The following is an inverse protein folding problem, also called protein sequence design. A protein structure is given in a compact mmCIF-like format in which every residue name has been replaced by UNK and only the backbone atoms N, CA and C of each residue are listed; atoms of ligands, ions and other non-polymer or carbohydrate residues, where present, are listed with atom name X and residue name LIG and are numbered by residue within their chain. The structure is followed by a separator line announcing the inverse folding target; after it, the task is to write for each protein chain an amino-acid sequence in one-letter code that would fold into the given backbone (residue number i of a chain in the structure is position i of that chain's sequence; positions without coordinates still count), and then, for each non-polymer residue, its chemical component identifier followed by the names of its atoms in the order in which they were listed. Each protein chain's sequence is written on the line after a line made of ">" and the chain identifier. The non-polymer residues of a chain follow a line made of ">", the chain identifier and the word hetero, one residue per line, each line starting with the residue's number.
data_IF_020320989557
#
_entry.id   IF_020320989557
#
_cell.length_a   1.000
_cell.length_b   1.000
_cell.length_c   1.000
_cell.angle_alpha   90.00
_cell.angle_beta   90.00
_cell.angle_gamma   90.00
#
_symmetry.space_group_name_H-M   'P 1'
#
loop_
_entity.id
_entity.type
_entity.pdbx_description
1 polymer ?
#
# COMPACT_ATOMS: atom_id res chain seq x y z
N UNK A 1 7.46 -3.73 6.08
CA UNK A 1 7.57 -1.90 6.49
C UNK A 1 6.65 -1.31 7.46
N UNK A 2 6.64 -0.43 8.23
CA UNK A 2 5.61 0.06 9.03
C UNK A 2 5.66 1.48 8.77
N UNK A 3 4.15 2.09 8.74
CA UNK A 3 3.81 3.55 8.53
C UNK A 3 2.89 3.98 9.75
N UNK A 4 3.73 4.93 10.60
CA UNK A 4 3.03 5.25 11.80
C UNK A 4 2.76 6.55 11.96
N UNK A 5 1.58 7.47 11.77
CA UNK A 5 1.13 8.55 11.89
C UNK A 5 1.64 9.17 13.42
N UNK A 6 1.99 10.34 13.37
CA UNK A 6 2.43 11.34 14.03
C UNK A 6 1.54 11.53 15.41
N UNK A 7 0.16 11.58 15.40
CA UNK A 7 -0.33 11.34 15.97
C UNK A 7 -0.49 9.85 16.88
N UNK A 8 0.19 9.29 16.20
CA UNK A 8 0.91 7.56 16.88
C UNK A 8 -0.63 6.73 17.00
N UNK A 9 -1.76 6.97 16.17
CA UNK A 9 -2.94 6.42 16.40
C UNK A 9 -2.92 5.63 15.05
N UNK A 10 -3.06 6.27 13.79
CA UNK A 10 -2.97 5.55 12.52
C UNK A 10 -1.56 4.93 12.41
N UNK A 11 -1.78 3.50 12.01
CA UNK A 11 -0.61 2.62 12.21
C UNK A 11 -1.04 1.76 10.84
N UNK A 12 0.35 1.53 9.51
CA UNK A 12 -0.11 0.44 8.48
C UNK A 12 1.20 -0.22 8.65
N UNK A 13 1.19 -1.96 8.99
CA UNK A 13 2.13 -2.26 8.44
C UNK A 13 1.73 -3.35 7.30
N UNK A 14 2.93 -3.35 6.36
CA UNK A 14 2.70 -4.21 4.92
C UNK A 14 3.91 -4.87 4.83
N UNK A 15 3.77 -6.29 4.45
CA UNK A 15 5.08 -7.45 4.54
C UNK A 15 5.01 -7.99 3.05
N UNK A 16 5.99 -8.48 1.77
CA UNK A 16 5.83 -9.24 1.14
C UNK A 16 6.10 -10.73 1.80
N UNK A 17 5.30 -11.44 1.90
CA UNK A 17 5.70 -12.74 2.49
C UNK A 17 5.92 -13.75 2.39
N UNK A 18 5.36 -14.21 0.90
CA UNK A 18 5.87 -15.44 0.23
C UNK A 18 4.91 -15.15 -1.30
N UNK A 19 5.23 -16.18 -2.78
CA UNK A 19 5.19 -15.96 -3.60
C UNK A 19 3.61 -16.74 -3.61
N UNK A 20 2.61 -16.06 -4.59
CA UNK A 20 1.64 -17.39 -4.37
C UNK A 20 1.74 -18.88 -4.75
N UNK A 21 2.47 -18.72 -5.91
CA UNK A 21 2.63 -20.07 -6.17
C UNK A 21 3.96 -20.90 -5.27
N UNK A 22 3.43 -21.72 -4.77
CA UNK A 22 4.95 -22.76 -4.60
C UNK A 22 6.02 -23.50 -5.22
N UNK A 23 5.94 -23.04 -6.89
CA UNK A 23 6.98 -23.59 -7.80
C UNK A 23 6.60 -22.38 -9.11
N UNK A 24 7.36 -22.08 -9.17
CA UNK A 24 7.74 -21.89 -10.98
C UNK A 24 7.19 -22.92 -11.67
N UNK A 25 7.08 -22.45 -12.94
CA UNK A 25 5.47 -22.77 -13.89
C UNK A 25 6.33 -22.26 -14.90
N UNK A 26 7.79 -21.83 -15.06
CA UNK A 26 7.89 -21.18 -16.32
C UNK A 26 7.43 -19.87 -16.91
N UNK A 27 5.96 -19.44 -16.16
CA UNK A 27 5.30 -17.91 -16.38
C UNK A 27 5.86 -17.08 -15.50
N UNK A 28 6.85 -16.23 -16.29
CA UNK A 28 6.99 -15.13 -15.35
C UNK A 28 5.99 -14.19 -14.73
N UNK A 29 4.53 -14.06 -15.15
CA UNK A 29 3.60 -13.14 -14.55
C UNK A 29 3.43 -14.03 -13.31
N UNK A 30 2.88 -15.19 -13.62
CA UNK A 30 2.36 -15.98 -12.53
C UNK A 30 3.02 -16.09 -11.40
N UNK A 31 4.49 -16.69 -11.71
CA UNK A 31 5.80 -17.54 -11.02
C UNK A 31 6.33 -16.03 -9.81
N UNK A 32 5.94 -14.40 -10.46
CA UNK A 32 6.47 -13.85 -9.64
C UNK A 32 4.76 -12.59 -8.72
N UNK A 33 4.18 -13.44 -8.48
CA UNK A 33 2.52 -13.35 -7.81
C UNK A 33 3.37 -13.02 -6.66
N UNK A 34 3.27 -11.99 -5.78
CA UNK A 34 3.51 -11.76 -4.50
C UNK A 34 2.26 -11.42 -3.05
N UNK A 35 2.23 -12.50 -2.11
CA UNK A 35 1.21 -12.41 -0.77
C UNK A 35 1.99 -11.47 -0.34
N UNK A 36 1.37 -10.30 -0.30
CA UNK A 36 1.25 -9.09 0.81
C UNK A 36 0.54 -9.38 2.17
N UNK A 37 0.74 -9.37 3.35
CA UNK A 37 0.30 -9.22 4.68
C UNK A 37 -0.02 -7.69 4.94
N UNK A 38 -0.92 -7.58 5.63
CA UNK A 38 -1.21 -6.13 5.70
C UNK A 38 -1.75 -5.83 7.44
N UNK A 39 -1.47 -5.37 8.54
CA UNK A 39 -2.02 -4.97 9.66
C UNK A 39 -2.30 -3.57 9.68
N UNK A 40 -3.82 -3.51 10.05
CA UNK A 40 -3.81 -2.17 10.10
C UNK A 40 -4.97 -1.27 11.04
N UNK A 41 -4.52 -0.10 11.64
CA UNK A 41 -4.86 0.49 13.17
C UNK A 41 -5.20 1.98 12.63
N UNK A 42 -6.38 2.12 12.63
CA UNK A 42 -7.43 3.37 11.75
C UNK A 42 -8.62 3.65 13.18
N UNK A 43 -8.61 4.75 13.57
CA UNK A 43 -9.60 5.15 14.84
C UNK A 43 -10.28 4.68 15.39
N UNK A 44 -11.43 3.53 14.91
CA UNK A 44 -12.17 2.76 15.63
C UNK A 44 -11.84 1.13 15.44
N UNK A 45 -10.92 0.83 14.46
CA UNK A 45 -10.68 -0.16 13.51
C UNK A 45 -9.80 -1.06 13.55
N UNK A 46 -9.37 -1.98 14.13
CA UNK A 46 -7.76 -2.83 13.65
C UNK A 46 -8.37 -4.05 12.80
N UNK A 47 -7.34 -4.34 11.70
CA UNK A 47 -8.03 -5.27 10.85
C UNK A 47 -6.34 -5.98 10.23
N UNK A 48 -6.58 -7.06 9.66
CA UNK A 48 -4.92 -7.64 9.12
C UNK A 48 -5.85 -8.26 8.02
N UNK A 49 -5.27 -8.82 7.17
CA UNK A 49 -5.82 -9.37 5.53
C UNK A 49 -3.92 -9.62 4.98
N UNK A 50 -4.21 -10.86 4.01
CA UNK A 50 -2.81 -12.19 3.46
C UNK A 50 -3.56 -12.37 2.19
N UNK A 51 -3.20 -12.08 1.45
CA UNK A 51 -3.43 -11.75 0.07
C UNK A 51 -2.83 -12.30 -1.23
N UNK A 52 -2.60 -12.84 -2.34
CA UNK A 52 -2.37 -12.20 -3.41
C UNK A 52 -2.40 -10.50 -3.27
N UNK A 53 -1.49 -9.77 -3.61
CA UNK A 53 -1.70 -8.13 -3.81
C UNK A 53 -0.90 -7.85 -5.03
N UNK A 54 0.07 -8.54 -5.34
CA UNK A 54 1.55 -7.12 -5.90
C UNK A 54 2.12 -8.34 -6.89
N UNK A 55 2.40 -7.94 -7.99
CA UNK A 55 3.56 -8.44 -8.52
C UNK A 55 4.94 -7.98 -8.31
N UNK A 56 6.37 -8.43 -8.36
CA UNK A 56 7.30 -8.40 -7.76
C UNK A 56 7.70 -6.96 -8.01
N UNK A 57 7.05 -6.92 -9.75
CA UNK A 57 7.91 -5.44 -10.17
C UNK A 57 7.14 -4.42 -9.28
N UNK A 58 5.61 -4.43 -9.43
CA UNK A 58 4.68 -3.42 -8.38
C UNK A 58 5.55 -3.59 -7.38
N UNK A 59 5.94 -4.70 -6.54
CA UNK A 59 6.31 -4.15 -5.36
C UNK A 59 7.79 -3.58 -5.07
N UNK A 60 8.55 -3.39 -5.95
CA UNK A 60 9.42 -2.77 -6.35
C UNK A 60 9.23 -1.06 -6.07
N UNK A 61 8.32 -0.62 -6.95
CA UNK A 61 7.72 0.72 -7.07
C UNK A 61 7.09 1.59 -6.09
N UNK A 62 6.74 0.15 -4.79
CA UNK A 62 6.27 0.94 -3.65
C UNK A 62 7.05 1.83 -2.90
N UNK A 63 8.41 1.21 -2.98
CA UNK A 63 9.65 1.47 -2.26
C UNK A 63 10.41 2.90 -3.21
N UNK A 64 9.99 2.66 -4.36
CA UNK A 64 10.87 4.06 -5.25
C UNK A 64 9.76 5.18 -5.01
N UNK A 65 8.21 4.84 -4.69
CA UNK A 65 7.25 5.72 -4.22
C UNK A 65 7.61 6.41 -3.13
N UNK A 66 7.91 5.75 -2.19
CA UNK A 66 8.30 6.05 -0.74
C UNK A 66 10.18 7.24 -0.98
N UNK A 67 10.45 7.15 -1.61
CA UNK A 67 11.59 7.80 -1.84
C UNK A 67 11.45 8.84 -2.89
N UNK A 68 10.44 9.01 -3.48
CA UNK A 68 9.39 10.33 -4.44
C UNK A 68 9.14 11.09 -3.40
N UNK A 69 8.57 10.52 -2.21
CA UNK A 69 7.54 11.26 -1.26
C UNK A 69 8.95 12.09 -0.76
N UNK A 70 9.50 11.18 0.10
CA UNK A 70 10.55 11.86 0.68
C UNK A 70 11.38 13.09 0.18
N UNK A 71 11.36 13.21 -1.63
CA UNK A 71 11.94 14.03 -2.22
C UNK A 71 11.15 14.85 -2.80
N UNK A 72 9.49 14.61 -2.23
CA UNK A 72 8.61 15.66 -2.89
C UNK A 72 8.65 15.87 -4.23
N UNK A 73 8.80 14.49 -4.70
CA UNK A 73 8.62 14.29 -6.20
C UNK A 73 7.14 14.02 -6.65
N UNK A 74 6.90 13.44 -5.93
CA UNK A 74 5.15 12.57 -5.69
C UNK A 74 4.23 14.06 -5.60
N UNK A 75 3.31 13.95 -6.85
CA UNK A 75 2.53 15.40 -6.95
C UNK A 75 1.03 15.19 -5.86
N UNK A 76 0.48 15.44 -4.96
CA UNK A 76 -0.57 15.51 -4.36
C UNK A 76 -2.14 15.19 -5.24
N UNK A 77 -2.36 14.02 -4.39
CA UNK A 77 -3.70 14.26 -5.41
C UNK A 77 -4.60 14.28 -4.58
N UNK A 78 -6.00 14.95 -5.26
CA UNK A 78 -7.07 15.70 -4.79
C UNK A 78 -8.43 15.13 -5.10
N UNK A 79 -9.35 15.48 -4.36
CA UNK A 79 -11.16 14.70 -4.53
C UNK A 79 -11.15 15.32 -6.20
N UNK A 80 -11.45 14.06 -7.25
CA UNK A 80 -11.94 14.27 -8.11
C UNK A 80 -13.93 14.67 -8.04
N UNK A 81 -14.26 14.98 -9.62
CA UNK A 81 -15.80 15.57 -9.64
C UNK A 81 -16.81 14.34 -9.08
N UNK A 82 -16.35 13.15 -8.85
CA UNK A 82 -16.90 12.37 -7.77
C UNK A 82 -16.68 11.71 -6.85
N UNK A 83 -16.52 12.41 -6.29
CA UNK A 83 -15.47 12.15 -4.64
C UNK A 83 -14.98 11.08 -4.65
N UNK A 84 -14.02 10.45 -5.82
CA UNK A 84 -12.79 9.61 -5.91
C UNK A 84 -11.30 10.25 -5.27
N UNK A 85 -10.67 9.53 -4.81
CA UNK A 85 -9.11 9.84 -4.90
C UNK A 85 -8.87 8.81 -6.27
N UNK A 86 -8.13 9.38 -7.11
CA UNK A 86 -6.81 8.58 -7.71
C UNK A 86 -5.85 8.49 -7.60
N UNK A 87 -4.96 7.35 -6.83
CA UNK A 87 -3.76 6.93 -6.38
C UNK A 87 -3.18 7.10 -7.72
N UNK A 88 -1.99 8.46 -6.97
CA UNK A 88 -0.90 8.31 -7.82
C UNK A 88 0.43 7.00 -8.34
N UNK A 89 -0.03 5.70 -6.91
CA UNK A 89 0.66 4.40 -7.37
C UNK A 89 -0.67 3.46 -7.33
N UNK A 90 -0.86 2.69 -8.28
CA UNK A 90 -2.04 1.93 -8.26
C UNK A 90 -1.40 0.39 -9.30
N UNK A 91 -2.16 -0.81 -8.67
CA UNK A 91 -1.80 -1.93 -9.73
C UNK A 91 -2.59 -2.69 -9.75
N UNK A 92 -2.29 -3.86 -10.61
CA UNK A 92 -3.00 -4.96 -11.27
C UNK A 92 -4.19 -5.30 -10.31
N UNK A 93 -4.45 -6.20 -9.17
CA UNK A 93 -4.82 -6.36 -8.19
C UNK A 93 -5.07 -5.30 -7.24
N UNK A 94 -6.29 -4.42 -7.30
CA UNK A 94 -6.42 -3.46 -6.87
C UNK A 94 -6.52 -3.41 -5.50
N UNK A 95 -6.30 -4.34 -4.68
CA UNK A 95 -6.02 -4.28 -3.20
C UNK A 95 -5.36 -3.47 -2.07
N UNK A 96 -4.16 -2.80 -3.12
CA UNK A 96 -3.33 -1.62 -2.50
C UNK A 96 -3.21 -0.30 -3.39
N UNK A 97 -3.19 0.65 -3.00
CA UNK A 97 -2.91 1.97 -3.98
C UNK A 97 -2.34 3.08 -2.56
N UNK A 98 -1.52 3.65 -3.60
CA UNK A 98 -0.89 4.98 -2.73
C UNK A 98 -0.94 6.42 -3.04
N UNK A 99 -1.44 7.63 -2.75
CA UNK A 99 -1.29 8.84 -2.32
C UNK A 99 -0.62 9.60 -1.98
N UNK A 100 -0.31 11.07 -2.16
CA UNK A 100 -0.23 11.74 -1.38
C UNK A 100 -1.11 12.92 -1.22
N UNK A 101 -1.41 13.34 -0.13
CA UNK A 101 -2.77 14.48 0.53
C UNK A 101 -1.85 16.20 0.11
N UNK A 102 -0.83 15.76 0.77
CA UNK A 102 -0.20 17.16 1.58
C UNK A 102 0.99 17.17 1.74
N UNK A 103 2.21 18.03 1.35
CA UNK A 103 3.36 18.06 2.21
C UNK A 103 3.30 19.03 3.01
N UNK A 104 3.97 18.60 4.58
CA UNK A 104 4.42 19.74 5.22
C UNK A 104 5.60 20.39 4.98
N UNK A 105 6.47 20.61 5.67
CA UNK A 105 8.27 21.31 6.42
C UNK A 105 9.02 19.75 5.95
N UNK A 106 8.65 18.75 6.58
CA UNK A 106 9.56 18.07 7.12
C UNK A 106 8.72 16.67 6.64
N UNK A 107 7.45 16.26 6.84
CA UNK A 107 6.41 15.59 6.29
C UNK A 107 5.93 15.67 5.08
N UNK A 108 5.21 14.27 4.99
CA UNK A 108 3.73 14.08 3.87
C UNK A 108 2.45 13.60 4.68
N UNK A 109 1.36 14.41 4.11
CA UNK A 109 0.41 13.44 4.78
C UNK A 109 0.23 11.97 3.47
N UNK A 110 0.42 11.19 3.98
CA UNK A 110 0.09 9.98 2.74
C UNK A 110 -0.95 9.10 2.87
N UNK A 111 -1.55 8.79 1.93
CA UNK A 111 -2.76 7.69 1.44
C UNK A 111 -2.36 6.59 1.46
N UNK A 112 -2.86 5.33 2.16
CA UNK A 112 -2.85 3.92 1.63
C UNK A 112 -4.18 3.63 1.79
N UNK A 113 -4.51 3.45 0.41
CA UNK A 113 -5.78 2.87 0.08
C UNK A 113 -6.31 1.42 0.13
N UNK A 114 -7.19 0.85 0.61
CA UNK A 114 -7.55 -0.66 0.37
C UNK A 114 -8.96 -0.92 -0.28
N UNK A 115 -8.83 -1.97 -1.14
CA UNK A 115 -10.11 -2.03 -1.76
C UNK A 115 -10.13 -3.81 -1.52
N UNK A 116 -11.27 -4.32 -1.95
CA UNK A 116 -11.48 -6.19 -1.84
C UNK A 116 -10.80 -6.75 -0.77
N UNK A 117 -10.45 -7.66 -0.98
CA UNK A 117 -10.08 -8.29 0.20
C UNK A 117 -9.04 -7.87 1.07
N UNK A 118 -8.48 -6.45 0.97
CA UNK A 118 -7.35 -5.77 1.99
C UNK A 118 -8.59 -4.91 2.89
N UNK A 119 -9.85 -4.51 2.26
CA UNK A 119 -11.04 -3.51 3.05
C UNK A 119 -10.85 -4.45 4.22
N UNK A 120 -11.49 -3.69 5.26
CA UNK A 120 -11.95 -3.92 6.81
C UNK A 120 -13.13 -5.10 6.80
N UNK A 121 -13.01 -6.07 7.56
CA UNK A 121 -13.95 -6.97 7.34
C UNK A 121 -15.59 -6.61 7.19
N UNK A 122 -15.87 -5.81 7.67
CA UNK A 122 -17.46 -5.00 7.89
C UNK A 122 -17.53 -4.10 6.75
N UNK A 123 -16.47 -3.92 5.96
CA UNK A 123 -16.67 -3.32 4.27
C UNK A 123 -16.18 -4.48 3.44
N UNK A 124 -16.49 -5.59 3.54
CA UNK A 124 -16.60 -6.71 2.38
C UNK A 124 -18.03 -7.22 2.27
N UNK A 125 -17.86 -7.85 1.12
CA UNK A 125 -18.83 -8.58 0.43
C UNK A 125 -19.66 -8.55 -0.48
N UNK A 126 -20.83 -9.30 -1.11
CA UNK A 126 -21.66 -8.59 -2.61
C UNK A 126 -22.59 -7.10 -2.45
N UNK A 127 -22.50 -7.02 -1.03
CA UNK A 127 -23.32 -5.64 -0.84
C UNK A 127 -22.37 -3.92 -0.87
N UNK A 128 -21.49 -4.39 -0.40
CA UNK A 128 -19.75 -3.91 -0.84
C UNK A 128 -18.96 -3.78 -1.99
N UNK A 129 -19.27 -4.48 -3.11
CA UNK A 129 -18.67 -4.97 -4.35
C UNK A 129 -19.06 -3.67 -5.25
N UNK A 130 -19.97 -2.69 -4.53
CA UNK A 130 -19.75 -1.05 -5.21
C UNK A 130 -19.06 -0.24 -4.65
N UNK A 131 -18.25 -0.60 -3.41
CA UNK A 131 -17.59 0.59 -3.09
C UNK A 131 -16.39 0.85 -4.44
N UNK A 132 -16.30 1.83 -4.73
CA UNK A 132 -15.66 2.05 -6.37
C UNK A 132 -14.16 2.27 -5.62
N UNK A 133 -13.40 1.75 -6.56
CA UNK A 133 -12.12 1.30 -5.97
C UNK A 133 -11.17 2.78 -5.14
N UNK A 134 -10.41 1.95 -4.16
CA UNK A 134 -9.81 2.85 -3.85
C UNK A 134 -10.26 4.19 -2.94
N UNK A 135 -11.96 4.19 -2.63
CA UNK A 135 -12.63 5.16 -1.61
C UNK A 135 -12.02 5.04 -0.50
N UNK A 136 -12.08 3.85 0.32
CA UNK A 136 -11.47 3.71 1.60
C UNK A 136 -10.09 3.68 1.86
N UNK A 137 -9.57 4.96 2.42
CA UNK A 137 -8.11 4.79 2.69
C UNK A 137 -7.51 5.38 3.97
N UNK A 138 -6.81 4.97 5.01
CA UNK A 138 -6.12 5.52 5.81
C UNK A 138 -5.26 6.77 5.85
N UNK A 139 -5.15 7.82 6.07
CA UNK A 139 -4.21 9.01 5.72
C UNK A 139 -3.17 8.98 7.27
N UNK A 140 -1.71 9.30 6.86
CA UNK A 140 -0.94 9.01 7.85
C UNK A 140 0.00 10.21 7.31
N UNK A 141 -0.21 10.68 8.60
CA UNK A 141 1.11 12.46 8.49
C UNK A 141 2.50 11.16 8.78
N UNK A 142 3.57 11.15 7.97
CA UNK A 142 4.84 10.67 8.30
C UNK A 142 6.03 11.25 8.01
N UNK A 143 6.97 11.53 9.03
CA UNK A 143 7.80 12.11 8.47
C UNK A 143 8.78 11.81 7.27
N UNK A 144 9.66 12.45 6.39
CA UNK A 144 10.47 12.15 5.31
C UNK A 144 11.57 10.72 5.86
N UNK A 145 12.19 10.88 6.61
CA UNK A 145 12.78 9.86 7.27
C UNK A 145 12.06 8.72 7.61
N UNK A 146 10.97 8.74 8.09
CA UNK A 146 10.00 7.62 8.07
C UNK A 146 9.79 7.00 6.79
N UNK A 147 9.31 7.57 6.00
CA UNK A 147 9.03 7.46 4.00
C UNK A 147 10.39 6.91 3.42
N UNK A 148 11.58 7.24 3.40
CA UNK A 148 13.07 7.00 3.56
C UNK A 148 12.98 5.00 4.50
N UNK A 149 12.50 5.38 5.35
CA UNK A 149 12.94 3.85 6.44
C UNK A 149 11.86 2.72 6.16
N UNK A 150 10.87 3.12 5.30
CA UNK A 150 9.73 2.12 4.74
C UNK A 150 10.48 1.82 3.61
N UNK A 151 10.73 2.28 2.80
CA UNK A 151 11.45 2.25 1.34
C UNK A 151 12.50 0.83 1.79
N UNK A 152 13.62 1.45 2.61
CA UNK A 152 14.61 0.85 2.89
C UNK A 152 14.59 -0.58 3.22
N UNK A 153 12.74 -0.52 4.38
CA UNK A 153 12.44 -1.78 4.93
C UNK A 153 11.84 -2.95 4.22
N UNK A 154 11.39 -1.67 3.11
CA UNK A 154 10.57 -2.90 2.14
C UNK A 154 11.60 -3.57 1.23
N UNK A 155 12.58 -2.67 0.99
CA UNK A 155 13.61 -3.37 -0.16
C UNK A 155 14.13 -4.68 0.48
N UNK A 156 14.71 -4.36 1.92
CA UNK A 156 15.31 -5.61 2.68
C UNK A 156 14.36 -6.74 2.86
N UNK A 157 13.00 -6.44 2.47
CA UNK A 157 11.91 -7.58 2.74
C UNK A 157 11.80 -8.08 1.50
N UNK A 158 11.83 -7.84 -0.05
CA UNK A 158 12.12 -7.87 -1.12
C UNK A 158 12.91 -8.61 -1.48
N UNK A 159 14.38 -8.21 -0.95
CA UNK A 159 15.58 -9.22 -1.26
C UNK A 159 15.50 -10.85 -0.90
N UNK A 160 14.63 -11.29 -0.06
CA UNK A 160 14.43 -12.56 0.24
C UNK A 160 13.46 -13.20 -0.76
N UNK A 161 12.83 -12.21 -1.93
CA UNK A 161 11.79 -12.94 -2.65
C UNK A 161 12.48 -12.32 -3.89
N UNK A 162 13.25 -12.99 -4.71
CA UNK A 162 14.13 -12.51 -5.90
C UNK A 162 13.09 -12.55 -7.11
N UNK A 163 13.09 -12.18 -8.40
CA UNK A 163 12.18 -12.31 -9.37
C UNK A 163 12.78 -13.89 -9.90
N UNK A 164 11.70 -14.65 -10.22
CA UNK A 164 11.60 -16.21 -10.54
C UNK A 164 11.51 -16.04 -12.10
#
# INVERSE_FOLDING_TARGET
>A
MELKDLSGIPRVVLHPVEYEFASAMGDAWDDNWLVIAGEVTAKEQKWSFRHPSLVIDEAIEIAEWFERVANRREAPTGLRGNGGIEPSLAFTEPNLAFSVKSYGEDTAVVRVHFSLEALPPNHRGPATDQIARYTFSVELEIPFTDALGAATTWRKELAVLPRR
#
